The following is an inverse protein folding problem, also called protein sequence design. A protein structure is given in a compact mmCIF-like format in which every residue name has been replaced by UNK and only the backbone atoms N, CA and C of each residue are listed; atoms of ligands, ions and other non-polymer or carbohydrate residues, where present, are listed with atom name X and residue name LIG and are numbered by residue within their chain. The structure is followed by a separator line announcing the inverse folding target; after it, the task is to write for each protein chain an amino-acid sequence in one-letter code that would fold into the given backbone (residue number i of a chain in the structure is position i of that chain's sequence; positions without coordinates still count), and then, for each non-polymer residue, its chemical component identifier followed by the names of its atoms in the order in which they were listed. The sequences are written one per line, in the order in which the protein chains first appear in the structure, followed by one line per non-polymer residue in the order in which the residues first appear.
data_IF_285476504707
#
_entry.id   IF_285476504707
#
_cell.length_a   1.000
_cell.length_b   1.000
_cell.length_c   1.000
_cell.angle_alpha   90.00
_cell.angle_beta   90.00
_cell.angle_gamma   90.00
#
_symmetry.space_group_name_H-M   'P 1'
#
loop_
_entity.id
_entity.type
_entity.pdbx_description
1 polymer ?
#
# COMPACT_ATOMS: atom_id res chain seq x y z
N UNK A 1 21.65 -7.19 -31.06
CA UNK A 1 21.99 -7.16 -29.10
C UNK A 1 20.09 -5.82 -29.23
N UNK A 2 19.44 -6.83 -29.47
CA UNK A 2 18.28 -5.38 -29.10
C UNK A 2 18.44 -4.80 -27.69
N UNK A 3 17.92 -3.54 -27.97
CA UNK A 3 18.29 -2.74 -27.03
C UNK A 3 17.37 -3.21 -25.62
N UNK A 4 17.96 -2.79 -24.38
CA UNK A 4 17.10 -2.59 -23.26
C UNK A 4 16.17 -1.35 -23.77
N UNK A 5 14.47 -2.11 -23.57
CA UNK A 5 13.27 -0.82 -23.79
C UNK A 5 13.11 -0.31 -22.53
N UNK A 6 13.12 1.23 -22.41
CA UNK A 6 13.04 2.20 -21.87
C UNK A 6 12.24 1.64 -20.66
N UNK A 7 10.97 1.23 -20.87
CA UNK A 7 9.71 1.37 -20.33
C UNK A 7 10.18 -0.09 -19.00
N UNK A 8 11.42 -0.90 -20.07
CA UNK A 8 11.34 -2.11 -19.15
C UNK A 8 12.31 -1.84 -17.56
N UNK A 9 13.34 -0.40 -18.44
CA UNK A 9 14.06 -0.08 -17.59
C UNK A 9 13.50 0.59 -16.59
N UNK A 10 12.51 1.77 -16.56
CA UNK A 10 11.45 2.72 -15.64
C UNK A 10 10.92 1.82 -14.55
N UNK A 11 10.41 0.10 -15.19
CA UNK A 11 9.54 -0.60 -14.31
C UNK A 11 10.02 -1.36 -13.23
N UNK A 12 11.75 -1.77 -14.04
CA UNK A 12 12.61 -2.48 -13.08
C UNK A 12 13.00 -1.57 -11.91
N UNK A 13 13.50 -0.34 -12.37
CA UNK A 13 13.80 0.51 -11.37
C UNK A 13 12.55 0.74 -10.01
N UNK A 14 11.43 1.12 -10.85
CA UNK A 14 10.21 1.60 -10.04
C UNK A 14 10.25 0.16 -9.20
N UNK A 15 9.99 -0.96 -9.40
CA UNK A 15 10.08 -2.30 -8.81
C UNK A 15 11.58 -2.50 -7.23
N UNK A 16 12.06 -2.28 -8.37
CA UNK A 16 13.28 -2.04 -7.11
C UNK A 16 13.14 -0.73 -6.13
N UNK A 17 12.78 0.18 -6.37
CA UNK A 17 12.25 1.33 -5.30
C UNK A 17 11.12 1.20 -4.48
N UNK A 18 10.25 0.32 -4.54
CA UNK A 18 9.36 0.41 -4.61
C UNK A 18 9.54 -1.08 -3.16
N UNK A 19 10.43 -1.93 -3.73
CA UNK A 19 10.71 -2.94 -2.28
C UNK A 19 11.80 -2.32 -1.23
N UNK A 20 12.58 -1.40 -2.07
CA UNK A 20 13.48 -1.19 -1.16
C UNK A 20 12.69 -0.07 0.15
N UNK A 21 11.71 0.81 -0.49
CA UNK A 21 11.04 1.81 0.52
C UNK A 21 10.13 0.52 1.37
N UNK A 22 9.64 -0.07 0.91
CA UNK A 22 8.82 -1.32 1.77
C UNK A 22 9.57 -2.05 3.09
N UNK A 23 10.28 -2.50 2.53
CA UNK A 23 11.53 -2.96 3.54
C UNK A 23 11.34 -1.80 4.28
N UNK A 24 11.99 -0.52 4.39
CA UNK A 24 11.87 0.24 5.29
C UNK A 24 11.20 0.82 5.72
N UNK A 25 9.53 0.81 5.31
CA UNK A 25 8.49 0.60 5.90
C UNK A 25 8.14 -0.29 6.72
N UNK A 26 8.34 -1.65 6.89
CA UNK A 26 7.89 -2.22 7.31
C UNK A 26 8.88 -2.73 8.28
N UNK A 27 10.34 -2.75 7.95
CA UNK A 27 10.71 -2.59 9.28
C UNK A 27 11.42 -1.59 10.10
N UNK A 28 10.31 -0.23 10.25
CA UNK A 28 10.18 1.08 11.18
C UNK A 28 9.13 0.50 11.95
N UNK A 29 8.02 -0.30 11.32
CA UNK A 29 6.81 -0.61 12.14
C UNK A 29 7.09 -1.80 12.84
N UNK A 30 8.14 -2.33 12.82
CA UNK A 30 8.46 -3.93 13.38
C UNK A 30 9.37 -2.86 14.60
N UNK A 31 10.30 -1.99 14.13
CA UNK A 31 10.77 -1.44 15.25
C UNK A 31 10.13 -0.70 16.52
N UNK A 32 9.17 0.27 15.66
CA UNK A 32 8.09 0.85 16.65
C UNK A 32 7.48 -0.35 17.58
N UNK A 33 6.68 -1.67 16.81
CA UNK A 33 5.91 -2.08 17.63
C UNK A 33 6.27 -3.47 18.69
N UNK A 34 7.80 -3.97 18.33
CA UNK A 34 8.69 -5.58 19.04
C UNK A 34 10.03 -4.80 19.25
N UNK A 35 10.10 -3.70 19.25
CA UNK A 35 11.56 -3.54 19.97
C UNK A 35 11.32 -2.39 20.44
N UNK A 36 10.84 -0.72 20.24
CA UNK A 36 10.81 0.37 20.74
C UNK A 36 9.74 0.31 21.84
N UNK A 37 8.36 -0.22 21.30
CA UNK A 37 7.22 -0.35 22.30
C UNK A 37 7.99 -0.88 23.59
N UNK A 38 8.06 -2.47 23.06
CA UNK A 38 8.82 -2.51 25.10
C UNK A 38 9.70 -2.75 25.92
N UNK A 39 11.02 -1.68 25.18
CA UNK A 39 12.08 -1.09 25.70
C UNK A 39 11.82 0.23 25.87
N UNK A 40 10.78 0.97 25.46
CA UNK A 40 10.91 2.39 26.09
C UNK A 40 10.42 2.41 27.58
N UNK A 41 9.22 1.15 28.05
CA UNK A 41 9.02 1.62 29.22
C UNK A 41 10.27 0.71 30.57
N UNK A 42 11.66 0.24 29.54
CA UNK A 42 12.02 -0.23 30.82
C UNK A 42 13.33 1.12 31.20
N UNK A 43 13.26 1.88 30.25
CA UNK A 43 14.42 3.51 30.77
C UNK A 43 13.77 4.09 31.39
N UNK A 44 14.83 4.35 32.77
CA UNK A 44 13.95 5.94 33.89
C UNK A 44 14.04 6.94 32.81
N UNK A 45 13.29 7.53 33.91
CA UNK A 45 12.97 8.85 33.36
C UNK A 45 13.81 9.61 32.64
N UNK A 46 15.38 9.99 33.54
CA UNK A 46 16.16 10.53 33.13
C UNK A 46 16.73 10.27 31.47
N UNK A 47 17.23 8.98 31.53
CA UNK A 47 17.28 7.98 29.99
C UNK A 47 16.32 8.55 29.10
N UNK A 48 14.80 8.19 28.93
CA UNK A 48 13.67 9.06 28.24
C UNK A 48 13.71 9.94 27.95
N UNK A 49 13.97 10.97 28.98
CA UNK A 49 13.70 12.70 28.37
C UNK A 49 15.19 12.94 27.13
N UNK A 50 16.58 11.91 27.06
CA UNK A 50 17.24 11.88 26.84
C UNK A 50 17.68 11.32 25.35
N UNK A 51 16.69 10.23 25.66
CA UNK A 51 17.19 9.20 24.25
C UNK A 51 15.63 9.10 23.16
N UNK A 52 14.46 9.32 23.67
CA UNK A 52 13.05 9.99 23.03
C UNK A 52 13.25 10.89 21.77
N UNK A 53 13.81 11.71 22.25
CA UNK A 53 13.67 13.10 21.64
C UNK A 53 14.80 13.19 20.95
N UNK A 54 15.40 12.32 20.20
CA UNK A 54 16.67 12.21 19.48
C UNK A 54 16.75 10.80 18.79
N UNK A 55 16.18 9.86 19.02
CA UNK A 55 15.23 8.73 18.44
C UNK A 55 14.28 8.34 17.51
N UNK A 56 13.19 9.31 17.78
CA UNK A 56 11.74 9.44 17.49
C UNK A 56 11.65 9.68 16.75
N UNK A 57 12.45 11.26 16.18
CA UNK A 57 12.50 11.57 15.14
C UNK A 57 12.94 11.52 13.77
N UNK A 58 14.38 10.65 14.21
CA UNK A 58 15.11 9.93 13.07
C UNK A 58 14.06 8.49 12.74
N UNK A 59 13.49 8.12 13.57
CA UNK A 59 12.53 7.22 13.12
C UNK A 59 11.88 7.24 12.52
N UNK A 60 10.64 8.23 12.74
CA UNK A 60 9.61 8.56 11.93
C UNK A 60 9.69 9.28 10.85
N UNK A 61 11.18 10.08 10.53
CA UNK A 61 11.29 10.16 9.36
C UNK A 61 11.48 9.39 8.32
N UNK A 62 12.14 8.06 8.47
CA UNK A 62 12.06 6.97 7.40
C UNK A 62 10.86 6.30 7.10
N UNK A 63 10.37 6.22 8.33
CA UNK A 63 8.75 5.40 8.42
C UNK A 63 8.06 6.27 7.11
N UNK A 64 7.87 7.41 7.80
CA UNK A 64 6.96 8.35 6.61
C UNK A 64 7.46 7.88 5.57
N UNK A 65 8.68 8.23 5.39
CA UNK A 65 9.45 8.34 3.90
C UNK A 65 9.41 7.23 3.25
N UNK A 66 9.46 5.67 3.87
CA UNK A 66 9.31 4.82 3.61
C UNK A 66 7.65 4.46 3.01
N UNK A 67 6.88 4.88 3.86
CA UNK A 67 5.47 4.58 3.28
C UNK A 67 5.20 5.82 2.16
N UNK A 68 5.36 6.91 2.13
CA UNK A 68 4.91 7.51 1.08
C UNK A 68 6.41 7.33 -0.58
N UNK A 69 7.34 6.40 -0.06
CA UNK A 69 7.87 6.09 -1.39
C UNK A 69 7.50 4.82 -1.79
N UNK A 70 6.90 3.54 -0.67
CA UNK A 70 6.73 2.22 -1.23
C UNK A 70 4.91 2.57 -1.95
N UNK A 71 3.97 4.13 -1.66
CA UNK A 71 2.96 4.24 -1.98
C UNK A 71 3.32 4.62 -3.50
N UNK A 72 3.73 5.94 -3.29
CA UNK A 72 3.95 6.22 -4.58
C UNK A 72 4.75 5.50 -5.97
N UNK A 73 5.36 4.76 -5.46
CA UNK A 73 5.85 3.73 -6.45
C UNK A 73 5.08 2.58 -6.87
N UNK A 74 4.54 2.48 -6.31
CA UNK A 74 3.26 1.65 -6.16
C UNK A 74 2.25 1.81 -7.12
N UNK A 75 2.01 3.33 -6.83
CA UNK A 75 0.82 3.92 -7.59
C UNK A 75 1.19 4.34 -9.59
N UNK A 76 3.12 4.53 -9.35
CA UNK A 76 3.01 4.78 -10.49
C UNK A 76 3.24 3.09 -11.35
N UNK A 77 3.44 2.25 -10.52
CA UNK A 77 3.46 0.44 -11.28
C UNK A 77 2.28 0.45 -11.35
N UNK A 78 1.45 0.64 -10.78
CA UNK A 78 -0.30 0.11 -10.61
C UNK A 78 -0.46 0.91 -12.43
N UNK A 79 -0.38 1.95 -12.43
CA UNK A 79 -0.54 2.85 -13.61
C UNK A 79 0.25 2.24 -14.75
N UNK A 80 1.54 1.77 -14.82
CA UNK A 80 2.10 1.34 -15.97
C UNK A 80 2.08 -0.41 -16.50
N UNK A 81 1.82 -0.74 -15.16
CA UNK A 81 1.71 -2.21 -15.42
C UNK A 81 0.21 -2.48 -15.54
N UNK A 82 -1.11 -1.99 -15.18
CA UNK A 82 -2.37 -2.81 -15.18
C UNK A 82 -3.08 -1.85 -16.10
N UNK A 83 -3.07 -0.52 -16.23
CA UNK A 83 -3.68 0.27 -16.29
C UNK A 83 -3.28 0.67 -17.69
N UNK A 84 -1.92 0.99 -17.78
CA UNK A 84 -1.17 1.09 -19.60
C UNK A 84 -1.31 -0.20 -20.20
N UNK A 85 -1.42 -1.58 -19.62
CA UNK A 85 -0.90 -2.52 -20.86
C UNK A 85 0.49 -3.47 -20.44
N UNK A 86 1.94 -2.49 -20.32
CA UNK A 86 2.78 -3.15 -19.88
C UNK A 86 3.39 -4.32 -19.54
N UNK A 87 2.35 -5.17 -18.32
CA UNK A 87 2.73 -6.30 -17.78
C UNK A 87 1.61 -7.73 -18.33
N UNK A 88 1.19 -7.45 -19.34
CA UNK A 88 0.05 -8.70 -19.79
C UNK A 88 -1.06 -8.84 -18.89
N UNK A 89 -1.32 -8.18 -18.05
CA UNK A 89 -2.24 -8.61 -16.71
C UNK A 89 -3.41 -8.26 -17.13
N UNK A 90 -3.86 -7.67 -18.02
CA UNK A 90 -5.43 -7.50 -18.88
C UNK A 90 -5.43 -7.89 -20.14
N UNK A 91 -4.76 -8.70 -20.21
CA UNK A 91 -4.76 -9.44 -21.98
C UNK A 91 -6.00 -10.36 -21.85
N UNK A 92 -7.29 -10.03 -22.64
CA UNK A 92 -8.02 -10.79 -23.19
C UNK A 92 -7.76 -10.96 -24.45
N UNK A 93 -7.71 -12.39 -25.08
CA UNK A 93 -7.25 -12.91 -26.10
C UNK A 93 -6.07 -11.70 -27.51
N UNK A 94 -4.86 -11.53 -26.32
CA UNK A 94 -3.75 -11.02 -26.64
C UNK A 94 -3.85 -9.32 -26.94
N UNK A 95 -5.18 -8.82 -26.79
CA UNK A 95 -5.33 -7.40 -26.62
C UNK A 95 -5.64 -7.28 -24.78
N UNK A 96 -5.13 -5.37 -24.63
CA UNK A 96 -5.34 -4.72 -23.64
C UNK A 96 -6.59 -4.40 -23.16
N UNK A 97 -7.49 -4.64 -22.81
CA UNK A 97 -8.91 -4.32 -22.50
C UNK A 97 -9.35 -3.28 -21.48
N UNK A 98 -7.78 -2.49 -21.44
CA UNK A 98 -7.75 -1.52 -20.05
C UNK A 98 -8.82 0.15 -20.83
N UNK A 99 -9.88 -0.02 -20.43
CA UNK A 99 -10.57 1.38 -20.77
C UNK A 99 -11.03 2.18 -19.66
N UNK A 100 -10.90 3.81 -19.77
CA UNK A 100 -11.23 4.59 -18.42
C UNK A 100 -12.64 4.05 -18.04
N UNK A 101 -13.09 3.37 -18.56
CA UNK A 101 -14.27 2.59 -17.84
C UNK A 101 -14.04 1.78 -16.50
N UNK A 102 -13.21 1.58 -17.21
CA UNK A 102 -12.39 0.00 -16.23
C UNK A 102 -11.30 0.24 -15.60
N UNK A 103 -10.65 1.22 -15.26
CA UNK A 103 -9.39 1.23 -14.72
C UNK A 103 -9.75 2.38 -13.95
N UNK A 104 -10.77 3.59 -14.65
CA UNK A 104 -11.25 4.77 -13.12
C UNK A 104 -11.85 4.05 -11.83
N UNK A 105 -12.73 3.25 -11.47
CA UNK A 105 -13.17 3.03 -10.96
C UNK A 105 -12.48 2.17 -9.81
N UNK A 106 -11.43 1.49 -10.23
CA UNK A 106 -10.69 0.66 -10.07
C UNK A 106 -9.57 1.44 -8.89
N UNK A 107 -9.28 2.80 -9.75
CA UNK A 107 -8.23 3.40 -9.04
C UNK A 107 -9.04 4.32 -8.24
N UNK A 108 -10.23 5.14 -8.33
CA UNK A 108 -10.85 5.48 -7.19
C UNK A 108 -11.46 4.56 -6.20
N UNK A 109 -11.48 3.47 -6.54
CA UNK A 109 -11.65 2.62 -4.54
C UNK A 109 -11.01 2.17 -4.43
N UNK A 110 -9.55 2.68 -4.39
CA UNK A 110 -8.83 3.04 -3.33
C UNK A 110 -8.75 4.01 -2.60
N UNK A 111 -9.20 5.16 -3.20
CA UNK A 111 -10.01 6.09 -1.82
C UNK A 111 -11.29 6.20 -1.36
N UNK A 112 -11.75 5.47 -2.07
CA UNK A 112 -12.99 5.56 -1.38
C UNK A 112 -13.05 4.71 -0.35
N UNK A 113 -11.85 3.60 -0.59
CA UNK A 113 -11.89 2.28 0.28
C UNK A 113 -11.62 2.75 1.63
N UNK A 114 -10.28 3.34 1.73
CA UNK A 114 -9.81 4.28 2.58
C UNK A 114 -10.18 5.65 3.37
N UNK A 115 -11.51 6.12 2.82
CA UNK A 115 -12.48 6.37 3.26
C UNK A 115 -13.49 5.67 4.07
N UNK A 116 -13.98 4.60 3.72
CA UNK A 116 -14.70 3.37 3.86
C UNK A 116 -13.97 3.32 5.65
N UNK A 117 -12.80 2.76 5.02
CA UNK A 117 -11.88 2.61 6.21
C UNK A 117 -11.92 3.64 7.48
N UNK A 118 -11.59 4.86 7.01
CA UNK A 118 -11.56 5.74 8.24
C UNK A 118 -12.75 5.94 8.88
N UNK A 119 -14.02 6.13 8.44
CA UNK A 119 -14.97 5.88 9.07
C UNK A 119 -15.58 4.71 9.87
N UNK A 120 -14.68 3.85 9.36
CA UNK A 120 -15.36 2.43 9.89
C UNK A 120 -14.68 2.52 11.33
N UNK A 121 -13.57 2.65 11.27
CA UNK A 121 -12.56 2.86 12.52
C UNK A 121 -12.84 3.45 13.42
N UNK A 122 -13.46 5.16 13.05
CA UNK A 122 -13.87 5.75 13.96
C UNK A 122 -15.08 5.54 14.45
N UNK A 123 -16.27 5.22 13.64
CA UNK A 123 -17.61 4.92 14.39
C UNK A 123 -17.50 3.26 15.38
N UNK A 124 -16.43 2.13 15.32
CA UNK A 124 -16.42 1.16 15.57
C UNK A 124 -14.70 1.41 16.63
N UNK A 125 -14.25 2.52 17.31
CA UNK A 125 -13.43 2.69 17.99
C UNK A 125 -13.39 1.66 18.94
N UNK A 126 -14.60 1.28 19.83
CA UNK A 126 -14.73 0.41 21.07
C UNK A 126 -14.16 -0.98 20.56
N UNK A 127 -15.05 -1.20 19.20
CA UNK A 127 -15.03 -2.84 18.94
C UNK A 127 -13.97 -2.90 18.03
N UNK A 128 -13.01 -2.59 17.99
CA UNK A 128 -11.38 -2.64 17.02
C UNK A 128 -11.79 -4.13 16.36
N UNK A 129 -11.84 -5.15 16.84
CA UNK A 129 -11.85 -6.54 16.12
C UNK A 129 -13.17 -6.71 14.88
N UNK A 130 -13.70 -5.73 15.00
CA UNK A 130 -15.33 -5.99 14.61
C UNK A 130 -14.75 -5.09 13.36
N UNK A 131 -14.45 -3.69 13.64
CA UNK A 131 -13.66 -3.00 12.77
C UNK A 131 -12.87 -4.23 11.80
N UNK A 132 -11.98 -4.43 12.34
CA UNK A 132 -11.00 -5.27 11.53
C UNK A 132 -12.17 -6.49 10.71
N UNK A 133 -12.27 -7.09 11.03
CA UNK A 133 -13.12 -8.26 10.45
C UNK A 133 -14.05 -7.47 9.23
N UNK A 134 -15.29 -6.64 9.20
CA UNK A 134 -15.61 -5.48 8.44
C UNK A 134 -14.95 -4.73 7.19
N UNK A 135 -13.71 -4.35 7.91
CA UNK A 135 -12.80 -3.81 6.36
C UNK A 135 -12.09 -5.00 5.57
N UNK A 136 -12.24 -6.29 6.53
CA UNK A 136 -11.31 -7.36 5.32
C UNK A 136 -12.44 -8.18 5.11
N UNK A 137 -13.39 -7.92 4.86
CA UNK A 137 -15.16 -7.88 4.06
C UNK A 137 -14.82 -7.01 3.12
N UNK A 138 -14.65 -5.88 3.31
CA UNK A 138 -14.77 -5.14 2.27
C UNK A 138 -13.20 -5.07 1.27
N UNK A 139 -12.43 -5.15 1.96
CA UNK A 139 -11.47 -5.78 0.90
C UNK A 139 -11.37 -6.55 -0.28
N UNK A 140 -12.20 -7.52 0.85
CA UNK A 140 -12.12 -8.68 -0.51
C UNK A 140 -13.76 -8.22 -1.08
N UNK A 141 -14.94 -7.56 -0.80
CA UNK A 141 -15.85 -7.27 -1.80
C UNK A 141 -15.08 -6.55 -2.78
N UNK A 142 -14.08 -5.72 -2.51
CA UNK A 142 -13.47 -5.06 -3.79
C UNK A 142 -12.90 -5.60 -4.85
N UNK A 143 -11.93 -6.87 -4.37
CA UNK A 143 -11.12 -7.53 -5.29
C UNK A 143 -12.06 -8.48 -5.83
N UNK A 144 -13.42 -8.65 -5.19
CA UNK A 144 -14.08 -9.98 -6.54
C UNK A 144 -15.07 -8.61 -7.35
N UNK A 145 -15.47 -7.43 -7.10
CA UNK A 145 -16.40 -6.52 -7.58
C UNK A 145 -15.04 -6.18 -8.65
N UNK A 146 -13.80 -5.95 -8.80
CA UNK A 146 -12.70 -5.93 -9.54
C UNK A 146 -13.02 -7.02 -10.23
N UNK A 147 -12.77 -8.13 -10.21
CA UNK A 147 -12.75 -9.49 -11.02
C UNK A 147 -14.05 -9.64 -11.73
N UNK A 148 -14.96 -9.60 -11.18
CA UNK A 148 -16.36 -10.36 -11.74
C UNK A 148 -17.70 -8.76 -12.22
N UNK A 149 -17.15 -7.55 -12.42
CA UNK A 149 -17.64 -6.49 -12.64
C UNK A 149 -17.18 -6.08 -13.97
N UNK A 150 -15.61 -5.89 -13.48
CA UNK A 150 -14.80 -5.17 -14.13
C UNK A 150 -13.61 -5.60 -15.19
N UNK A 151 -13.94 -7.05 -14.97
CA UNK A 151 -13.16 -8.34 -15.80
C UNK A 151 -11.69 -8.37 -15.30
N UNK A 152 -11.14 -7.47 -14.79
CA UNK A 152 -9.44 -7.56 -13.97
C UNK A 152 -9.56 -8.94 -14.06
N UNK A 153 -7.77 -9.50 -14.46
CA UNK A 153 -7.16 -10.93 -13.57
C UNK A 153 -7.54 -10.68 -12.76
N UNK A 154 -7.77 -12.33 -12.23
CA UNK A 154 -7.29 -13.02 -10.75
C UNK A 154 -5.70 -11.87 -9.89
N UNK A 155 -4.63 -11.85 -10.73
CA UNK A 155 -3.57 -11.01 -10.21
C UNK A 155 -3.86 -9.56 -10.06
N UNK A 156 -4.38 -8.86 -10.79
CA UNK A 156 -4.71 -7.63 -11.36
C UNK A 156 -5.81 -7.37 -9.82
N UNK A 157 -6.69 -8.08 -9.87
CA UNK A 157 -7.67 -7.96 -8.40
C UNK A 157 -7.13 -7.83 -7.01
N UNK A 158 -5.80 -8.62 -6.88
CA UNK A 158 -5.39 -8.99 -5.05
C UNK A 158 -4.50 -8.13 -5.27
N UNK A 159 -3.60 -6.91 -6.05
CA UNK A 159 -2.69 -6.51 -6.27
C UNK A 159 -3.45 -4.83 -5.94
N UNK A 160 -4.82 -4.77 -6.42
CA UNK A 160 -5.72 -4.11 -6.46
C UNK A 160 -5.89 -3.47 -4.57
N UNK A 161 -6.00 -4.88 -4.40
CA UNK A 161 -6.50 -5.12 -2.74
C UNK A 161 -5.64 -5.41 -1.80
N UNK A 162 -4.22 -5.43 -2.28
CA UNK A 162 -2.87 -4.50 -1.36
C UNK A 162 -2.47 -3.45 -1.95
N UNK A 163 -3.21 -2.46 -2.81
CA UNK A 163 -2.69 -1.53 -2.72
C UNK A 163 -4.05 -0.59 -2.28
N UNK A 164 -5.17 -0.80 -1.95
CA UNK A 164 -6.15 -0.69 -0.97
C UNK A 164 -5.29 -0.53 0.41
N UNK A 165 -4.96 -1.38 1.20
CA UNK A 165 -4.37 -1.83 2.21
C UNK A 165 -3.16 -0.29 2.63
N UNK A 166 -2.44 -1.22 1.54
CA UNK A 166 -1.16 0.36 1.46
C UNK A 166 -1.89 2.00 1.34
N UNK A 167 -2.66 2.18 0.64
CA UNK A 167 -3.67 3.51 0.89
C UNK A 167 -3.98 4.18 1.94
N UNK A 168 -4.35 3.00 2.40
CA UNK A 168 -5.05 3.23 4.26
C UNK A 168 -4.07 3.14 5.48
N UNK A 169 -2.81 2.17 4.74
CA UNK A 169 -1.95 2.15 5.94
C UNK A 169 -1.10 3.44 5.68
N UNK A 170 -1.08 4.06 4.58
CA UNK A 170 0.16 5.30 4.11
C UNK A 170 -0.80 6.48 4.86
N UNK A 171 -2.04 6.81 4.76
CA UNK A 171 -2.70 7.94 5.15
C UNK A 171 -2.98 8.09 6.67
N UNK A 172 -2.50 7.00 7.06
CA UNK A 172 -2.76 6.88 9.25
C UNK A 172 -0.89 6.69 9.75
N UNK A 173 0.20 7.40 8.67
CA UNK A 173 1.46 7.38 8.51
C UNK A 173 1.74 9.34 8.91
#
# INVERSE_FOLDING_TARGET
MEGVDMKDLVQMLLRWGHIVAGVMWIGHLWFFNFVNGPFAPTMDGETKKKVVPQLMPRALFWFRWGAAWTWGTGLLLLFMVYYHGYGGSNLVDGQVQVTAMTWLPAFAGLFVGFLVYDLLFKALAKQHNVAVVLWGLVACGYGLALREVFDFSLRASYIHVGALFGTSMMANV
#
